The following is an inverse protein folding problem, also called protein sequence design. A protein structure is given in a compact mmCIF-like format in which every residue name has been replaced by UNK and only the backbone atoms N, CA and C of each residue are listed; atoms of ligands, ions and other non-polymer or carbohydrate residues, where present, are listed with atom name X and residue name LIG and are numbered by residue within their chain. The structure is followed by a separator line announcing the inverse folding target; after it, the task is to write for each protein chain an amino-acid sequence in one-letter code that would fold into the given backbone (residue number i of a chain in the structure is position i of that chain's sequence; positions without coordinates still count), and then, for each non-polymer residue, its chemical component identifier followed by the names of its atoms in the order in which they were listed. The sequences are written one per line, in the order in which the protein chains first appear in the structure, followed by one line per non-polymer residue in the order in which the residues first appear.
data_IF_907638991355
#
_entry.id   IF_907638991355
#
_cell.length_a   1.000
_cell.length_b   1.000
_cell.length_c   1.000
_cell.angle_alpha   90.00
_cell.angle_beta   90.00
_cell.angle_gamma   90.00
#
_symmetry.space_group_name_H-M   'P 1'
#
loop_
_entity.id
_entity.type
_entity.pdbx_description
1 polymer ?
#
# COMPACT_ATOMS: atom_id res chain seq x y z
N UNK A 1 48.20 -66.34 16.52
CA UNK A 1 47.63 -67.77 16.37
C UNK A 1 47.15 -67.60 15.53
N UNK A 2 47.50 -68.41 14.47
CA UNK A 2 47.51 -69.55 13.49
C UNK A 2 46.62 -68.81 12.22
N UNK A 3 47.25 -69.03 11.04
CA UNK A 3 47.59 -70.14 9.84
C UNK A 3 46.55 -70.30 9.31
N UNK A 4 46.24 -70.51 8.22
CA UNK A 4 46.89 -71.02 6.94
C UNK A 4 46.39 -70.56 5.47
N UNK A 5 47.26 -69.40 4.91
CA UNK A 5 47.95 -70.67 3.55
C UNK A 5 46.87 -72.06 2.75
N UNK A 6 46.71 -71.51 1.46
CA UNK A 6 46.44 -72.36 0.26
C UNK A 6 46.39 -71.70 -0.75
N UNK A 7 47.42 -72.32 -1.81
CA UNK A 7 48.15 -72.00 -2.94
C UNK A 7 47.54 -73.15 -3.97
N UNK A 8 47.09 -72.09 -4.88
CA UNK A 8 46.42 -72.94 -6.41
C UNK A 8 46.61 -72.74 -7.55
N UNK A 9 47.51 -73.24 -8.10
CA UNK A 9 48.16 -73.03 -9.45
C UNK A 9 47.22 -73.51 -10.57
N UNK A 10 47.91 -72.63 -11.97
CA UNK A 10 47.29 -73.38 -13.07
C UNK A 10 46.28 -73.06 -13.65
N UNK A 11 46.02 -72.31 -14.95
CA UNK A 11 46.30 -72.62 -16.77
C UNK A 11 46.03 -71.59 -17.71
N UNK A 12 46.67 -70.61 -18.23
CA UNK A 12 46.93 -70.89 -19.67
C UNK A 12 45.44 -70.91 -20.59
N UNK A 13 44.96 -69.94 -21.27
CA UNK A 13 44.27 -69.77 -22.46
C UNK A 13 44.23 -68.91 -22.88
N UNK A 14 45.23 -68.31 -24.04
CA UNK A 14 44.81 -67.67 -25.07
C UNK A 14 44.05 -67.55 -26.04
N UNK A 15 42.67 -66.36 -26.11
CA UNK A 15 41.96 -66.47 -27.16
C UNK A 15 41.90 -64.77 -27.36
N UNK A 16 42.75 -64.32 -28.56
CA UNK A 16 42.38 -62.91 -28.53
C UNK A 16 41.08 -62.54 -29.41
N UNK A 17 40.30 -61.62 -29.02
CA UNK A 17 39.47 -60.96 -29.84
C UNK A 17 39.31 -59.47 -29.60
N UNK A 18 39.71 -58.87 -30.55
CA UNK A 18 39.49 -57.35 -30.34
C UNK A 18 38.00 -56.84 -30.87
N UNK A 19 37.47 -56.53 -29.94
CA UNK A 19 35.66 -55.69 -29.96
C UNK A 19 36.39 -54.01 -30.04
N UNK A 20 36.06 -53.81 -30.67
CA UNK A 20 35.94 -52.39 -31.14
C UNK A 20 35.39 -51.43 -30.10
N UNK A 21 36.41 -50.74 -30.55
CA UNK A 21 35.71 -49.50 -29.34
C UNK A 21 34.60 -49.13 -29.59
N UNK A 22 33.24 -49.46 -28.47
CA UNK A 22 31.90 -48.72 -28.67
C UNK A 22 32.07 -47.72 -27.97
N UNK A 23 32.08 -46.55 -29.01
CA UNK A 23 31.48 -45.72 -28.74
C UNK A 23 30.17 -45.34 -27.34
N UNK A 24 30.67 -44.46 -26.46
CA UNK A 24 29.97 -43.94 -25.35
C UNK A 24 28.87 -43.25 -26.08
N UNK A 25 27.76 -43.53 -25.90
CA UNK A 25 26.48 -42.34 -26.26
C UNK A 25 26.99 -41.16 -25.33
N UNK A 26 27.41 -40.30 -26.26
CA UNK A 26 27.56 -39.13 -25.62
C UNK A 26 26.39 -38.56 -24.61
N UNK A 27 26.90 -38.04 -23.57
CA UNK A 27 25.65 -37.78 -22.88
C UNK A 27 24.46 -36.72 -23.75
N UNK A 28 23.42 -37.18 -23.58
CA UNK A 28 22.25 -36.58 -23.87
C UNK A 28 22.27 -34.73 -23.36
N UNK A 29 22.90 -33.96 -24.35
CA UNK A 29 22.44 -32.46 -23.78
C UNK A 29 21.21 -32.69 -23.10
N UNK A 30 21.46 -31.99 -21.95
CA UNK A 30 20.91 -31.37 -20.74
C UNK A 30 19.74 -30.35 -21.67
N UNK A 31 19.32 -30.37 -22.24
CA UNK A 31 18.42 -29.59 -22.98
C UNK A 31 17.81 -28.72 -21.74
N UNK A 32 18.13 -26.95 -21.76
CA UNK A 32 17.71 -26.54 -19.97
C UNK A 32 16.27 -26.80 -20.60
N UNK A 33 15.96 -27.00 -19.19
CA UNK A 33 15.00 -27.22 -19.03
C UNK A 33 14.28 -25.72 -18.36
N UNK A 34 13.33 -25.70 -19.22
CA UNK A 34 12.52 -24.42 -18.76
C UNK A 34 12.54 -23.87 -17.52
N UNK A 35 13.41 -24.11 -16.70
CA UNK A 35 13.37 -23.42 -15.39
C UNK A 35 12.96 -22.23 -15.10
N UNK A 36 11.74 -21.94 -14.51
CA UNK A 36 11.41 -20.36 -14.31
C UNK A 36 12.44 -19.61 -14.04
N UNK A 37 12.93 -18.70 -14.92
CA UNK A 37 14.14 -17.35 -14.50
C UNK A 37 13.45 -17.24 -13.11
N UNK A 38 13.74 -17.04 -12.30
CA UNK A 38 13.53 -16.32 -11.13
C UNK A 38 14.36 -14.78 -11.14
N UNK A 39 13.00 -13.90 -11.53
CA UNK A 39 13.87 -12.35 -11.33
C UNK A 39 13.74 -11.96 -10.26
N UNK A 40 14.53 -11.48 -9.61
CA UNK A 40 14.90 -10.98 -8.26
C UNK A 40 15.22 -9.14 -8.79
N UNK A 41 14.12 -8.20 -7.54
CA UNK A 41 14.34 -6.57 -7.04
C UNK A 41 15.70 -7.17 -5.89
N UNK A 42 16.57 -5.91 -6.19
CA UNK A 42 16.90 -5.93 -4.65
C UNK A 42 16.37 -5.22 -3.53
N UNK A 43 17.00 -5.42 -2.29
CA UNK A 43 16.07 -3.98 -1.34
C UNK A 43 16.85 -3.29 -1.82
N UNK A 44 15.90 -1.59 -1.68
CA UNK A 44 16.26 -0.60 -1.44
C UNK A 44 15.71 -0.17 -3.13
N UNK A 45 15.32 -0.99 -3.81
CA UNK A 45 14.54 -0.61 -5.61
C UNK A 45 13.55 0.58 -4.73
N UNK A 46 13.30 1.38 -5.43
CA UNK A 46 12.10 2.48 -5.89
C UNK A 46 11.40 1.83 -6.80
N UNK A 47 9.86 2.09 -6.51
CA UNK A 47 9.07 1.88 -7.01
C UNK A 47 7.78 2.89 -7.30
N UNK A 48 7.45 3.46 -8.34
CA UNK A 48 6.63 4.70 -8.55
C UNK A 48 5.06 3.83 -9.40
N UNK A 49 4.25 4.44 -8.34
CA UNK A 49 2.51 3.84 -9.01
C UNK A 49 1.88 4.73 -8.86
N UNK A 50 0.32 4.57 -9.16
CA UNK A 50 -0.52 6.17 -9.22
C UNK A 50 -1.51 4.86 -8.66
N UNK A 51 -2.59 5.70 -7.26
CA UNK A 51 -3.33 5.51 -6.92
C UNK A 51 -4.71 5.35 -7.70
N UNK A 52 -5.22 4.36 -7.92
CA UNK A 52 -6.93 4.35 -8.72
C UNK A 52 -8.08 4.28 -8.58
N UNK A 53 -8.19 4.12 -6.99
CA UNK A 53 -9.53 4.45 -6.19
C UNK A 53 -8.81 6.03 -5.65
N UNK A 54 -10.21 6.83 -5.28
CA UNK A 54 -10.47 7.49 -4.36
C UNK A 54 -10.87 7.33 -3.19
N UNK A 55 -9.72 7.99 -2.28
CA UNK A 55 -9.97 7.78 -0.51
C UNK A 55 -11.06 8.73 0.03
N UNK A 56 -11.16 8.57 1.12
CA UNK A 56 -11.86 9.73 2.24
C UNK A 56 -12.32 9.29 3.50
N UNK A 57 -11.57 9.85 4.51
CA UNK A 57 -12.00 9.95 5.85
C UNK A 57 -13.43 10.15 6.48
N UNK A 58 -14.44 10.05 5.06
CA UNK A 58 -15.66 10.20 5.62
C UNK A 58 -16.72 8.78 5.10
N UNK A 59 -15.86 8.22 4.10
CA UNK A 59 -16.32 6.76 4.08
C UNK A 59 -15.73 5.63 4.26
N UNK A 60 -14.02 6.04 4.19
CA UNK A 60 -13.18 4.51 3.81
C UNK A 60 -12.98 4.56 5.87
N UNK A 61 -12.36 3.23 5.93
CA UNK A 61 -11.81 3.24 7.45
C UNK A 61 -10.54 2.28 7.37
N UNK A 62 -9.74 2.49 8.23
CA UNK A 62 -8.72 1.86 8.46
C UNK A 62 -8.75 0.01 8.09
N UNK A 63 -7.99 -0.73 7.39
CA UNK A 63 -8.38 -1.75 7.32
C UNK A 63 -9.20 -1.73 5.86
N UNK A 64 -9.36 -1.15 4.89
CA UNK A 64 -9.56 -1.51 3.97
C UNK A 64 -8.46 -1.10 2.84
N UNK A 65 -8.48 -1.79 1.52
CA UNK A 65 -7.74 -1.98 0.57
C UNK A 65 -7.92 -0.73 -0.55
N UNK A 66 -6.88 -0.57 -1.22
CA UNK A 66 -7.00 0.83 -2.32
C UNK A 66 -5.40 0.11 -3.19
N UNK A 67 -6.14 0.08 -4.31
CA UNK A 67 -5.50 -0.24 -5.56
C UNK A 67 -4.96 0.51 -6.64
N UNK A 68 -3.44 0.64 -6.85
CA UNK A 68 -2.62 1.72 -7.67
C UNK A 68 -1.81 0.44 -8.69
N UNK A 69 -1.78 1.37 -9.47
CA UNK A 69 -0.78 0.75 -10.53
C UNK A 69 0.85 1.87 -10.89
N UNK A 70 1.59 0.60 -10.76
CA UNK A 70 2.62 0.70 -11.03
C UNK A 70 3.30 1.47 -12.37
N UNK A 71 3.81 3.00 -12.69
CA UNK A 71 3.48 3.63 -13.64
C UNK A 71 4.61 3.46 -14.18
N UNK A 72 5.66 2.72 -14.14
CA UNK A 72 7.16 2.70 -15.06
C UNK A 72 7.27 0.85 -15.12
N UNK A 73 8.06 0.39 -16.07
CA UNK A 73 8.84 -0.80 -15.77
C UNK A 73 10.40 -0.54 -14.58
N UNK A 74 9.82 -1.65 -13.68
CA UNK A 74 11.10 -1.83 -12.66
C UNK A 74 11.54 -2.77 -12.98
N UNK A 75 13.16 -2.47 -13.46
CA UNK A 75 13.86 -3.29 -13.79
C UNK A 75 15.30 -3.51 -12.37
N UNK A 76 15.74 -4.80 -12.55
CA UNK A 76 16.91 -5.14 -11.68
C UNK A 76 18.21 -4.98 -12.08
N UNK A 77 19.15 -5.04 -11.44
CA UNK A 77 21.17 -4.29 -11.96
C UNK A 77 21.34 -5.30 -13.06
N UNK A 78 20.70 -5.88 -13.54
CA UNK A 78 20.69 -6.47 -15.69
C UNK A 78 19.67 -5.63 -16.68
N UNK A 79 18.69 -5.00 -15.96
CA UNK A 79 18.09 -4.29 -16.92
C UNK A 79 16.83 -5.14 -17.23
N UNK A 80 16.60 -6.38 -16.34
CA UNK A 80 15.55 -7.27 -16.99
C UNK A 80 14.13 -7.11 -16.19
N UNK A 81 12.71 -6.54 -17.30
CA UNK A 81 12.12 -6.36 -16.38
C UNK A 81 11.39 -7.51 -15.26
N UNK A 82 11.51 -6.55 -14.19
CA UNK A 82 10.84 -7.78 -12.84
C UNK A 82 9.05 -7.15 -12.77
N UNK A 83 9.31 -5.79 -12.58
CA UNK A 83 7.84 -5.66 -11.94
C UNK A 83 7.06 -4.82 -13.62
N UNK A 84 6.52 -5.09 -14.56
CA UNK A 84 6.05 -4.24 -15.46
C UNK A 84 5.02 -2.95 -15.14
N UNK A 85 5.19 -2.11 -16.08
CA UNK A 85 4.54 -0.97 -15.63
C UNK A 85 2.77 -1.25 -16.04
N UNK A 86 1.86 -1.03 -15.33
CA UNK A 86 0.58 -1.80 -15.04
C UNK A 86 -0.02 -2.70 -14.34
N UNK A 87 1.02 -3.29 -13.61
CA UNK A 87 0.93 -4.19 -12.35
C UNK A 87 0.20 -3.50 -11.29
N UNK A 88 -0.37 -4.40 -10.59
CA UNK A 88 -1.54 -3.57 -9.48
C UNK A 88 -0.58 -3.36 -8.34
N UNK A 89 -0.57 -2.64 -7.49
CA UNK A 89 -0.45 -2.79 -6.57
C UNK A 89 -1.38 -3.09 -5.25
N UNK A 90 -1.43 -3.65 -4.18
CA UNK A 90 -2.38 -3.33 -3.13
C UNK A 90 -1.94 -2.84 -1.74
N UNK A 91 -2.89 -1.65 -1.94
CA UNK A 91 -2.65 -1.05 -0.68
C UNK A 91 -3.63 -1.16 0.86
N UNK A 92 -3.08 -1.43 2.08
CA UNK A 92 -4.00 -1.51 2.80
C UNK A 92 -3.77 0.36 4.31
N UNK A 93 -5.25 0.65 4.22
CA UNK A 93 -5.34 1.78 5.03
C UNK A 93 -4.62 1.37 6.30
N UNK A 94 -3.13 1.95 6.90
CA UNK A 94 -3.11 1.75 8.36
C UNK A 94 -3.69 2.13 9.38
N UNK A 95 -3.94 3.68 8.77
CA UNK A 95 -4.47 4.76 9.79
C UNK A 95 -5.07 5.78 8.59
N UNK A 96 -6.84 5.90 9.42
CA UNK A 96 -7.04 7.17 8.86
C UNK A 96 -8.10 7.99 9.40
N UNK A 97 -8.00 9.09 9.89
CA UNK A 97 -8.16 10.13 10.94
C UNK A 97 -8.61 11.20 10.08
N UNK A 98 -9.95 12.00 10.47
CA UNK A 98 -10.25 12.91 9.95
C UNK A 98 -9.56 14.25 10.62
N UNK A 99 -9.26 15.48 9.79
CA UNK A 99 -8.86 16.65 10.63
C UNK A 99 -9.56 17.34 11.60
N UNK A 100 -8.92 17.79 12.67
CA UNK A 100 -9.69 18.17 13.46
C UNK A 100 -9.15 19.76 14.18
N UNK A 101 -9.48 20.45 14.22
CA UNK A 101 -8.57 21.86 14.56
C UNK A 101 -8.34 22.52 15.94
N UNK A 102 -8.37 21.80 16.91
CA UNK A 102 -8.19 21.58 17.84
C UNK A 102 -6.94 20.36 17.85
N UNK A 103 -6.87 19.01 17.60
CA UNK A 103 -5.97 18.33 17.88
C UNK A 103 -5.10 17.51 17.13
N UNK A 104 -5.84 17.95 15.65
CA UNK A 104 -5.29 17.22 14.38
C UNK A 104 -5.72 18.13 13.44
N UNK A 105 -4.38 18.73 13.18
CA UNK A 105 -5.43 20.05 11.39
C UNK A 105 -5.30 19.67 10.63
N UNK A 106 -4.36 18.74 10.33
CA UNK A 106 -4.01 18.17 9.35
C UNK A 106 -4.53 16.44 8.80
N UNK A 107 -5.22 16.09 9.63
CA UNK A 107 -5.87 14.63 9.91
C UNK A 107 -4.76 13.42 9.67
N UNK A 108 -4.85 12.76 9.72
CA UNK A 108 -3.96 11.22 10.00
C UNK A 108 -4.11 10.31 8.67
N UNK A 109 -2.80 9.90 7.78
CA UNK A 109 -3.10 9.23 6.60
C UNK A 109 -2.03 7.76 6.43
N UNK A 110 -2.48 6.78 6.83
CA UNK A 110 -1.13 5.66 6.73
C UNK A 110 -1.67 4.73 6.21
N UNK A 111 -0.25 4.74 4.62
CA UNK A 111 -1.14 3.54 4.29
C UNK A 111 0.40 2.34 4.09
N UNK A 112 0.01 1.05 4.18
CA UNK A 112 1.28 0.26 3.53
C UNK A 112 0.57 -0.51 2.46
N UNK A 113 1.68 -0.86 1.67
CA UNK A 113 2.01 -2.13 0.44
C UNK A 113 1.83 -3.51 1.18
N UNK A 114 0.66 -4.27 0.22
CA UNK A 114 0.46 -5.30 0.97
C UNK A 114 0.81 -6.24 -0.08
N UNK A 115 0.77 -6.01 -1.28
CA UNK A 115 1.13 -6.73 -2.35
C UNK A 115 1.50 -6.24 -3.48
N UNK A 116 1.64 -6.89 -4.81
CA UNK A 116 2.02 -6.39 -6.04
C UNK A 116 2.07 -7.89 -7.10
N UNK A 117 0.87 -7.29 -7.62
CA UNK A 117 0.16 -8.19 -8.41
C UNK A 117 0.83 -8.65 -10.05
N UNK A 118 2.10 -9.16 -10.34
CA UNK A 118 2.54 -9.47 -11.58
C UNK A 118 2.04 -10.21 -12.58
N UNK A 119 2.01 -10.45 -13.50
CA UNK A 119 0.93 -11.32 -14.54
C UNK A 119 0.36 -12.20 -14.22
N UNK A 120 -1.19 -11.79 -13.52
CA UNK A 120 -1.67 -12.06 -12.44
C UNK A 120 -1.35 -13.15 -11.46
N UNK A 121 -0.55 -12.83 -11.01
CA UNK A 121 0.14 -13.58 -9.89
C UNK A 121 0.46 -12.61 -8.64
N UNK A 122 -0.12 -12.63 -7.50
CA UNK A 122 0.02 -11.80 -6.11
C UNK A 122 1.60 -12.24 -5.69
N UNK A 123 2.71 -11.44 -5.30
CA UNK A 123 3.55 -11.24 -4.50
C UNK A 123 3.60 -10.66 -3.22
N UNK A 124 3.37 -10.76 -2.33
CA UNK A 124 3.18 -10.42 -0.51
C UNK A 124 4.91 -9.52 -0.89
N UNK A 125 4.66 -7.98 -0.50
CA UNK A 125 5.90 -7.77 -0.27
C UNK A 125 6.20 -6.53 0.89
N UNK A 126 7.30 -6.51 1.27
CA UNK A 126 7.30 -5.07 2.57
C UNK A 126 7.86 -4.40 2.16
N UNK A 127 7.43 -3.34 2.19
CA UNK A 127 7.72 -2.12 1.73
C UNK A 127 7.89 -0.72 2.26
N UNK A 128 8.82 0.64 2.33
CA UNK A 128 8.61 1.94 3.05
C UNK A 128 7.69 2.91 1.94
N UNK A 129 6.54 3.18 2.25
CA UNK A 129 5.69 4.25 1.64
C UNK A 129 5.83 5.75 1.96
N UNK A 130 6.71 6.17 0.88
CA UNK A 130 6.96 7.77 1.12
C UNK A 130 5.40 8.60 1.44
N UNK A 131 5.35 9.40 2.36
CA UNK A 131 3.96 10.28 2.68
C UNK A 131 3.63 10.72 1.60
N UNK A 132 1.94 9.75 1.45
CA UNK A 132 0.93 10.34 0.21
C UNK A 132 0.44 11.70 0.51
N UNK A 133 0.30 12.09 -0.61
CA UNK A 133 -0.17 13.82 -0.97
C UNK A 133 -1.59 13.46 -0.79
N UNK A 134 -2.29 14.30 -0.39
CA UNK A 134 -3.85 14.19 0.23
C UNK A 134 -4.14 15.77 0.71
N UNK A 135 -5.20 16.12 0.37
CA UNK A 135 -5.73 17.69 0.58
C UNK A 135 -7.09 17.68 1.94
N UNK A 136 -7.73 18.67 2.63
CA UNK A 136 -8.14 18.16 3.54
C UNK A 136 -9.42 19.25 3.14
N UNK A 137 -10.89 18.14 2.96
CA UNK A 137 -12.04 18.93 2.78
C UNK A 137 -13.11 19.08 3.93
N UNK A 138 -13.22 20.18 4.37
CA UNK A 138 -14.17 20.58 5.47
C UNK A 138 -15.39 19.62 5.03
N UNK A 139 -16.39 18.91 6.12
CA UNK A 139 -17.76 18.48 6.55
C UNK A 139 -18.96 19.42 5.73
N UNK A 140 -18.83 20.93 5.92
CA UNK A 140 -19.53 21.74 6.11
C UNK A 140 -20.26 21.94 7.65
N UNK A 141 -21.26 22.49 7.66
CA UNK A 141 -22.63 22.83 8.73
C UNK A 141 -22.91 21.21 9.01
N UNK A 142 -22.65 20.55 10.15
CA UNK A 142 -23.68 19.34 10.15
C UNK A 142 -24.91 19.82 11.03
N UNK A 143 -26.08 18.97 10.96
CA UNK A 143 -27.15 19.09 11.60
C UNK A 143 -27.03 19.80 13.09
N UNK A 144 -26.46 19.02 13.75
CA UNK A 144 -26.27 19.48 15.02
C UNK A 144 -25.39 20.83 15.26
N UNK A 145 -24.22 20.79 14.21
CA UNK A 145 -23.78 22.75 14.13
C UNK A 145 -25.04 23.55 13.99
N UNK A 146 -25.74 23.47 12.90
CA UNK A 146 -26.92 24.04 12.44
C UNK A 146 -27.83 24.37 13.84
N UNK A 147 -27.98 23.43 14.50
CA UNK A 147 -28.79 23.12 15.85
C UNK A 147 -28.08 24.39 16.66
N UNK A 148 -26.70 24.10 16.80
CA UNK A 148 -26.36 24.95 17.70
C UNK A 148 -26.37 26.61 17.19
N UNK A 149 -25.89 26.99 16.08
CA UNK A 149 -25.88 27.72 15.61
C UNK A 149 -27.22 28.84 15.93
N UNK A 150 -28.70 27.24 15.33
CA UNK A 150 -29.79 28.08 16.21
C UNK A 150 -30.43 28.66 17.30
N UNK A 151 -30.05 27.68 18.35
CA UNK A 151 -29.92 27.74 20.00
C UNK A 151 -29.36 29.19 20.19
N UNK A 152 -28.41 28.94 19.58
CA UNK A 152 -27.40 30.42 20.29
C UNK A 152 -27.87 31.80 20.07
N UNK A 153 -29.01 31.41 18.28
CA UNK A 153 -29.32 32.99 18.07
C UNK A 153 -30.68 32.79 19.10
N UNK A 154 -31.25 31.91 19.03
CA UNK A 154 -32.59 31.47 19.66
C UNK A 154 -32.52 32.24 21.18
N UNK A 155 -31.44 32.11 21.88
CA UNK A 155 -30.68 32.42 23.42
C UNK A 155 -30.15 33.60 23.91
N UNK A 156 -29.82 34.01 22.38
CA UNK A 156 -29.07 35.43 22.43
C UNK A 156 -30.76 36.39 21.95
N UNK A 157 -31.10 36.12 21.26
CA UNK A 157 -33.07 36.63 21.09
C UNK A 157 -33.22 36.98 22.56
N UNK A 158 -33.74 36.28 22.76
CA UNK A 158 -34.55 35.59 24.27
C UNK A 158 -33.94 36.85 25.48
N UNK A 159 -32.37 36.57 25.37
CA UNK A 159 -31.54 37.17 26.35
C UNK A 159 -31.67 38.65 25.86
N UNK A 160 -31.47 39.18 24.66
CA UNK A 160 -31.50 40.82 24.02
C UNK A 160 -32.83 41.32 24.48
N UNK A 161 -34.23 40.34 24.43
CA UNK A 161 -35.51 40.77 24.74
C UNK A 161 -35.66 41.18 26.64
N UNK A 162 -35.03 40.40 27.06
CA UNK A 162 -35.69 40.15 28.72
C UNK A 162 -34.18 41.69 29.13
N UNK A 163 -33.48 41.62 28.38
CA UNK A 163 -32.30 42.97 28.94
C UNK A 163 -32.91 44.30 28.67
N UNK A 164 -32.75 44.39 27.55
CA UNK A 164 -32.98 45.35 26.28
C UNK A 164 -34.54 46.02 26.48
N UNK A 165 -35.44 45.25 26.77
CA UNK A 165 -37.14 45.36 26.64
C UNK A 165 -37.70 45.93 24.83
N UNK A 166 -36.65 45.82 24.29
CA UNK A 166 -36.79 46.28 22.52
C UNK A 166 -37.39 45.31 21.11
N UNK A 167 -37.31 45.69 20.74
CA UNK A 167 -36.96 44.93 19.04
C UNK A 167 -35.96 44.72 18.63
N UNK A 168 -35.60 46.22 18.70
CA UNK A 168 -34.16 46.28 18.62
C UNK A 168 -32.68 45.28 19.49
N UNK A 169 -33.00 45.19 20.79
CA UNK A 169 -32.52 44.65 21.70
C UNK A 169 -32.28 43.17 21.00
N UNK A 170 -33.65 42.51 20.51
CA UNK A 170 -33.71 41.35 20.22
C UNK A 170 -32.59 41.00 18.74
N UNK A 171 -33.20 41.41 18.31
CA UNK A 171 -32.22 41.55 17.10
C UNK A 171 -31.00 41.87 17.24
N UNK A 172 -30.41 42.67 17.75
CA UNK A 172 -28.91 42.08 18.47
C UNK A 172 -28.46 41.09 19.32
N UNK A 173 -29.21 40.74 20.20
CA UNK A 173 -28.96 39.83 20.96
C UNK A 173 -29.17 38.01 19.92
N UNK A 174 -29.97 38.32 18.92
CA UNK A 174 -30.05 37.22 18.16
C UNK A 174 -28.91 37.16 17.08
N UNK A 175 -28.72 38.51 16.93
CA UNK A 175 -27.30 38.48 15.59
C UNK A 175 -25.61 38.22 17.05
N UNK A 176 -25.27 38.41 17.83
CA UNK A 176 -24.21 38.14 18.35
C UNK A 176 -24.40 36.78 18.81
N UNK A 177 -25.73 36.00 19.14
CA UNK A 177 -25.88 34.80 19.59
C UNK A 177 -25.55 33.81 18.26
N UNK A 178 -26.28 33.91 17.15
CA UNK A 178 -25.35 33.61 15.92
C UNK A 178 -24.16 33.86 15.45
N UNK A 179 -23.77 34.89 15.71
CA UNK A 179 -22.18 34.68 15.81
C UNK A 179 -21.65 33.70 16.49
N UNK A 180 -21.34 33.76 17.80
CA UNK A 180 -20.94 33.02 18.95
C UNK A 180 -21.29 31.33 18.24
N UNK A 181 -22.29 30.89 17.97
CA UNK A 181 -22.77 29.45 17.60
C UNK A 181 -21.85 29.25 16.46
N UNK A 182 -22.20 30.21 15.33
CA UNK A 182 -20.82 30.42 14.07
C UNK A 182 -19.71 29.88 14.41
N UNK A 183 -18.69 30.80 15.33
CA UNK A 183 -17.87 30.76 16.12
C UNK A 183 -17.25 29.17 16.46
N UNK A 184 -18.52 28.34 17.76
CA UNK A 184 -18.08 27.28 18.02
C UNK A 184 -17.96 26.03 17.00
N UNK A 185 -19.17 26.45 15.71
CA UNK A 185 -19.07 25.57 15.45
C UNK A 185 -18.26 25.25 14.21
N UNK A 186 -17.78 26.38 13.69
CA UNK A 186 -16.30 25.97 12.81
C UNK A 186 -15.04 25.92 13.86
N UNK A 187 -15.10 25.58 15.14
CA UNK A 187 -14.00 25.68 15.58
C UNK A 187 -13.89 24.43 16.24
N UNK A 188 -14.98 23.28 16.26
CA UNK A 188 -14.81 21.91 16.30
C UNK A 188 -15.04 21.33 14.70
N UNK A 189 -15.35 22.12 13.39
CA UNK A 189 -15.41 21.71 12.41
C UNK A 189 -14.25 20.14 12.09
N UNK A 190 -14.91 19.03 11.80
CA UNK A 190 -14.10 18.01 10.86
C UNK A 190 -13.96 18.28 9.33
N UNK A 191 -12.63 18.13 9.14
CA UNK A 191 -11.76 18.17 7.89
C UNK A 191 -11.80 16.74 7.13
N UNK A 192 -12.24 16.27 6.56
CA UNK A 192 -11.74 15.09 5.56
C UNK A 192 -10.77 14.77 5.04
N UNK A 193 -9.73 13.72 5.24
CA UNK A 193 -9.16 13.08 4.54
C UNK A 193 -9.14 12.96 2.89
N UNK A 194 -8.97 13.67 2.05
CA UNK A 194 -9.20 13.13 0.68
C UNK A 194 -7.69 12.82 -0.44
N UNK A 195 -7.40 11.59 -0.56
CA UNK A 195 -6.74 11.38 -1.87
C UNK A 195 -7.88 10.77 -3.46
N UNK A 196 -6.89 11.56 -4.14
CA UNK A 196 -7.91 11.39 -5.12
C UNK A 196 -7.28 10.68 -6.23
N UNK A 197 -7.98 10.00 -7.02
CA UNK A 197 -7.77 9.35 -7.84
C UNK A 197 -6.42 9.82 -8.89
N UNK A 198 -5.29 8.70 -9.38
CA UNK A 198 -4.20 9.93 -10.25
C UNK A 198 -2.97 10.66 -9.07
N UNK A 199 -3.31 9.94 -7.99
CA UNK A 199 -2.41 10.62 -6.96
C UNK A 199 -0.97 9.66 -6.75
N UNK A 200 -0.03 10.80 -7.70
CA UNK A 200 1.16 9.36 -7.45
C UNK A 200 1.65 8.82 -6.35
N UNK A 201 2.36 8.25 -6.43
CA UNK A 201 2.90 7.38 -4.98
C UNK A 201 3.92 7.08 -4.89
N UNK A 202 5.10 6.70 -4.19
CA UNK A 202 6.64 6.16 -4.17
C UNK A 202 6.94 5.32 -3.15
N UNK A 203 7.18 3.90 -3.45
CA UNK A 203 7.79 3.04 -1.96
C UNK A 203 8.92 2.43 -2.63
N UNK A 204 9.66 2.14 -1.31
CA UNK A 204 11.04 1.48 -1.41
C UNK A 204 10.78 0.28 -0.89
N UNK A 205 11.19 -0.76 -1.55
CA UNK A 205 11.60 -2.26 -1.11
C UNK A 205 12.09 -2.67 -0.21
N UNK A 206 11.83 -2.61 1.12
CA UNK A 206 12.41 -3.16 2.58
C UNK A 206 13.08 -4.62 2.39
N UNK A 207 12.74 -5.75 1.60
CA UNK A 207 12.86 -6.86 1.20
C UNK A 207 13.29 -6.95 -0.26
N UNK A 208 14.10 -7.98 -0.87
CA UNK A 208 14.19 -8.38 -1.76
C UNK A 208 12.96 -9.06 -2.37
N UNK A 209 12.30 -8.83 -3.49
CA UNK A 209 11.38 -9.18 -4.19
C UNK A 209 11.69 -10.55 -5.44
N UNK A 210 11.35 -11.51 -5.14
CA UNK A 210 11.58 -12.81 -6.04
C UNK A 210 10.64 -13.27 -6.80
N UNK A 211 10.51 -12.90 -8.38
CA UNK A 211 9.48 -13.09 -9.12
C UNK A 211 9.62 -14.51 -10.20
N UNK A 212 8.78 -15.45 -10.43
CA UNK A 212 8.94 -16.88 -10.95
C UNK A 212 8.71 -15.78 -12.31
N UNK A 213 9.52 -15.87 -13.46
CA UNK A 213 8.97 -16.04 -14.58
C UNK A 213 8.55 -16.99 -15.21
N UNK A 214 7.15 -17.15 -15.74
CA UNK A 214 6.55 -17.91 -16.05
C UNK A 214 6.55 -18.46 -17.75
#
# INVERSE_FOLDING_TARGET
MSRSIFLGLLALGAVGCTISAAKEPSSAGNLPGAGSETRTLASGTQVEATIQDSLSSRINKAGETLHALVSSDVTNARDVVVIPAGSVVLLTIAQLDPGNDQIRPEGRLSLVVTSVTVNGKEHVVTADLEPVAHHLQGRGITKDEAERIGAGTAIGAVAGRVIGKSTKSTVIGGAVGAIAGTAVAVHYAYRDVIVTAGTPISFTLSQALSISAK
#
